data_IF_105763143015
#
_entry.id   IF_105763143015
#
_cell.length_a   1.000
_cell.length_b   1.000
_cell.length_c   1.000
_cell.angle_alpha   90.00
_cell.angle_beta   90.00
_cell.angle_gamma   90.00
#
_symmetry.space_group_name_H-M   'P 1'
#
loop_
_entity.id
_entity.type
_entity.pdbx_description
1 polymer ?
#
# COMPACT_ATOMS: atom_id res chain seq x y z
N UNK A 1 19.57 -20.95 27.67
CA UNK A 1 18.86 -21.69 28.53
C UNK A 1 18.14 -22.34 27.48
N UNK A 2 17.63 -24.07 27.70
CA UNK A 2 16.75 -24.90 26.97
C UNK A 2 15.38 -24.53 26.82
N UNK A 3 15.03 -23.89 25.72
CA UNK A 3 13.59 -23.33 25.47
C UNK A 3 12.34 -24.40 25.22
N UNK A 4 12.78 -26.00 25.05
CA UNK A 4 11.61 -27.29 24.84
C UNK A 4 10.87 -27.13 25.66
N UNK A 5 10.95 -26.71 26.84
CA UNK A 5 9.22 -26.15 27.88
C UNK A 5 8.14 -25.57 27.23
N UNK A 6 8.53 -24.64 26.33
CA UNK A 6 7.63 -23.76 25.95
C UNK A 6 6.49 -24.69 24.94
N UNK A 7 7.08 -25.74 23.78
CA UNK A 7 6.42 -26.53 23.86
C UNK A 7 5.37 -27.61 24.55
N UNK A 8 5.63 -27.77 25.66
CA UNK A 8 5.09 -28.24 26.81
C UNK A 8 4.01 -28.57 27.08
N UNK A 9 3.19 -29.18 26.45
CA UNK A 9 1.50 -29.12 26.33
C UNK A 9 0.97 -29.51 27.93
N UNK A 10 1.60 -29.99 29.25
CA UNK A 10 1.31 -30.07 30.59
C UNK A 10 2.22 -28.96 30.94
N UNK A 11 1.32 -28.03 31.40
CA UNK A 11 1.39 -26.56 32.04
C UNK A 11 1.58 -26.93 33.57
N UNK A 12 1.76 -27.71 34.09
CA UNK A 12 1.50 -28.15 35.77
C UNK A 12 2.95 -28.88 35.57
N UNK A 13 3.73 -29.70 34.80
CA UNK A 13 4.96 -30.18 34.81
C UNK A 13 6.07 -29.19 35.42
N UNK A 14 6.99 -29.27 35.89
CA UNK A 14 8.02 -29.23 36.72
C UNK A 14 8.75 -28.58 35.46
N UNK A 15 8.85 -28.78 34.30
CA UNK A 15 10.03 -27.98 33.49
C UNK A 15 9.48 -26.81 32.75
N UNK A 16 7.77 -26.94 32.99
CA UNK A 16 7.08 -26.15 32.10
C UNK A 16 7.54 -24.62 33.17
N UNK A 17 7.05 -24.70 34.52
CA UNK A 17 7.21 -24.09 35.63
C UNK A 17 8.60 -23.37 35.94
N UNK A 18 9.93 -24.19 35.95
CA UNK A 18 11.32 -23.87 35.88
C UNK A 18 11.52 -23.01 34.67
N UNK A 19 11.00 -23.71 33.90
CA UNK A 19 10.88 -22.59 32.50
C UNK A 19 10.29 -21.50 32.39
N UNK A 20 9.23 -21.01 32.93
CA UNK A 20 8.77 -19.55 33.39
C UNK A 20 9.36 -19.18 34.10
N UNK A 21 10.29 -19.64 35.32
CA UNK A 21 11.11 -18.90 36.00
C UNK A 21 12.52 -18.36 35.63
N UNK A 22 12.79 -19.08 34.99
CA UNK A 22 14.40 -18.94 33.75
C UNK A 22 14.21 -17.65 32.67
N UNK A 23 12.13 -17.72 32.54
CA UNK A 23 12.11 -16.65 31.61
C UNK A 23 12.14 -14.95 32.48
N UNK A 24 11.96 -15.21 33.36
CA UNK A 24 11.17 -14.11 34.17
C UNK A 24 12.49 -13.79 34.95
N UNK A 25 13.45 -14.78 35.03
CA UNK A 25 14.56 -13.87 35.09
C UNK A 25 15.94 -13.38 34.76
N UNK A 26 15.50 -14.28 33.30
CA UNK A 26 16.09 -13.36 32.36
C UNK A 26 15.64 -12.21 31.57
N UNK A 27 14.16 -11.78 32.26
CA UNK A 27 13.82 -10.37 31.70
C UNK A 27 13.78 -9.51 32.60
N UNK A 28 13.93 -9.85 34.25
CA UNK A 28 14.47 -9.07 35.08
C UNK A 28 16.11 -8.31 34.98
N UNK A 29 17.29 -9.76 34.69
CA UNK A 29 17.82 -9.42 34.33
C UNK A 29 18.78 -8.27 33.00
N UNK A 30 17.28 -8.45 32.11
CA UNK A 30 17.68 -7.46 31.00
C UNK A 30 17.50 -6.33 31.03
N UNK A 31 16.21 -6.02 31.98
CA UNK A 31 15.70 -4.93 31.83
C UNK A 31 15.52 -4.56 33.53
N UNK A 32 16.66 -3.92 33.95
CA UNK A 32 17.00 -3.38 35.60
C UNK A 32 16.18 -2.43 35.77
N UNK A 33 15.14 -2.20 36.68
CA UNK A 33 14.33 -1.35 37.16
C UNK A 33 13.12 -0.94 36.37
N UNK A 34 12.67 -2.27 35.73
CA UNK A 34 11.62 -2.39 34.84
C UNK A 34 10.37 -2.72 36.50
N UNK A 35 9.42 -2.06 36.42
CA UNK A 35 8.36 -2.57 37.14
C UNK A 35 7.06 -3.42 36.21
N UNK A 36 7.30 -3.16 35.43
CA UNK A 36 6.36 -4.28 34.13
C UNK A 36 7.51 -4.72 32.92
N UNK A 37 6.98 -5.58 32.23
CA UNK A 37 7.56 -6.28 30.87
C UNK A 37 5.94 -6.74 30.16
N UNK A 38 6.35 -6.77 28.76
CA UNK A 38 5.95 -7.08 27.82
C UNK A 38 5.45 -8.89 28.43
N UNK A 39 4.05 -8.96 27.96
CA UNK A 39 3.39 -10.39 28.37
C UNK A 39 3.16 -11.72 27.15
N UNK A 40 4.20 -12.63 27.03
CA UNK A 40 4.62 -13.81 26.16
C UNK A 40 3.65 -14.68 26.30
N UNK A 41 2.60 -14.75 26.72
CA UNK A 41 1.34 -15.17 26.74
C UNK A 41 0.62 -15.47 25.60
N UNK A 42 -0.18 -16.59 25.14
CA UNK A 42 -0.82 -16.77 24.04
C UNK A 42 -2.78 -15.43 23.75
N UNK A 43 -2.98 -14.97 25.10
CA UNK A 43 -3.95 -14.15 25.17
C UNK A 43 -2.86 -12.61 25.03
N UNK A 44 -1.88 -12.44 25.21
CA UNK A 44 -1.24 -10.98 25.42
C UNK A 44 -0.58 -11.10 24.45
N UNK A 45 -0.01 -11.95 24.11
CA UNK A 45 0.50 -11.77 22.42
C UNK A 45 2.17 -10.84 22.64
N UNK A 46 2.35 -10.39 23.55
CA UNK A 46 3.52 -9.73 23.79
C UNK A 46 3.12 -8.27 23.87
N UNK A 47 1.43 -7.96 23.09
CA UNK A 47 1.20 -6.62 22.92
C UNK A 47 0.63 -5.75 24.80
N UNK A 48 0.39 -6.30 25.50
CA UNK A 48 0.07 -5.94 26.97
C UNK A 48 1.30 -5.91 27.30
N UNK A 49 1.29 -4.40 28.53
CA UNK A 49 2.41 -4.42 29.44
C UNK A 49 1.79 -5.14 30.97
N UNK A 50 2.64 -5.67 31.39
CA UNK A 50 1.73 -5.92 32.97
C UNK A 50 3.28 -6.53 33.85
N UNK A 51 2.59 -6.69 35.11
CA UNK A 51 3.51 -6.72 36.09
C UNK A 51 4.39 -8.01 36.23
N UNK A 52 5.21 -8.27 36.54
CA UNK A 52 6.38 -9.30 36.59
C UNK A 52 5.49 -10.74 37.08
N UNK A 53 4.84 -10.40 38.25
CA UNK A 53 4.02 -11.09 39.45
C UNK A 53 3.20 -11.59 38.02
N UNK A 54 2.40 -10.51 37.96
CA UNK A 54 1.24 -10.79 36.45
C UNK A 54 1.42 -11.75 34.85
N UNK A 55 2.74 -11.05 34.55
CA UNK A 55 3.18 -12.08 33.54
C UNK A 55 3.34 -13.84 33.65
N UNK A 56 4.00 -14.16 35.27
CA UNK A 56 4.15 -15.36 35.59
C UNK A 56 2.67 -16.13 35.62
N UNK A 57 1.87 -15.59 36.27
CA UNK A 57 0.42 -15.85 36.65
C UNK A 57 -0.05 -16.05 35.18
N UNK A 58 -0.02 -15.09 34.07
CA UNK A 58 -1.06 -15.16 32.60
C UNK A 58 0.52 -16.44 31.93
N UNK A 59 1.04 -16.87 32.28
CA UNK A 59 2.31 -18.01 31.35
C UNK A 59 1.72 -19.36 31.74
N UNK A 60 1.34 -19.43 33.09
CA UNK A 60 0.86 -20.86 33.74
C UNK A 60 -0.56 -20.96 33.52
N UNK A 61 -1.04 -19.53 33.20
CA UNK A 61 -2.68 -20.05 32.41
C UNK A 61 -2.78 -20.24 31.10
N UNK A 62 -1.93 -19.34 30.73
CA UNK A 62 -2.72 -19.16 28.69
C UNK A 62 -1.47 -19.98 28.06
N UNK A 63 -0.23 -20.04 29.14
CA UNK A 63 0.87 -20.59 28.20
C UNK A 63 1.44 -19.48 27.41
N UNK A 64 2.86 -19.76 27.27
CA UNK A 64 3.66 -18.72 26.27
C UNK A 64 3.39 -18.98 24.78
N UNK A 65 3.48 -18.48 24.20
CA UNK A 65 3.59 -18.60 22.84
C UNK A 65 4.80 -19.47 21.91
N UNK A 66 4.15 -20.25 21.44
CA UNK A 66 5.06 -21.34 20.78
C UNK A 66 6.37 -20.50 19.62
N UNK A 67 5.62 -19.63 18.70
CA UNK A 67 6.75 -18.77 18.27
C UNK A 67 7.74 -18.20 18.69
N UNK A 68 7.70 -18.03 19.92
CA UNK A 68 8.35 -17.18 21.12
C UNK A 68 9.57 -17.19 21.32
N UNK A 69 10.60 -17.85 20.59
CA UNK A 69 11.26 -18.84 21.04
C UNK A 69 12.53 -18.28 20.99
N UNK A 70 13.08 -16.79 20.59
CA UNK A 70 14.01 -15.79 20.81
C UNK A 70 13.29 -14.62 21.99
N UNK A 71 13.63 -14.43 22.83
CA UNK A 71 13.37 -13.59 23.69
C UNK A 71 13.79 -12.03 23.28
N UNK A 72 13.81 -11.65 21.96
CA UNK A 72 14.46 -10.22 21.39
C UNK A 72 13.52 -9.29 22.20
N UNK A 73 12.21 -9.15 22.73
CA UNK A 73 11.32 -8.08 23.06
C UNK A 73 11.74 -8.11 25.11
N UNK A 74 12.30 -8.65 25.21
CA UNK A 74 13.31 -8.99 26.61
C UNK A 74 14.30 -9.30 26.92
N UNK A 75 15.56 -8.98 25.57
CA UNK A 75 16.67 -8.37 25.94
C UNK A 75 17.52 -9.45 25.52
N UNK A 76 16.46 -10.95 24.85
CA UNK A 76 17.81 -11.62 23.69
C UNK A 76 18.08 -11.37 22.40
N UNK A 77 19.49 -11.02 22.56
CA UNK A 77 20.13 -10.67 21.16
C UNK A 77 21.29 -12.21 20.55
N UNK A 78 20.69 -11.69 19.07
CA UNK A 78 20.92 -13.23 18.39
C UNK A 78 22.71 -12.80 17.78
N UNK A 79 23.07 -13.85 18.67
CA UNK A 79 24.81 -14.01 17.49
C UNK A 79 24.35 -14.15 16.43
N UNK A 80 25.04 -13.26 15.40
CA UNK A 80 25.20 -13.42 14.16
C UNK A 80 26.90 -14.20 13.91
N UNK A 81 27.24 -15.19 14.24
CA UNK A 81 27.85 -16.38 13.41
C UNK A 81 27.34 -17.09 12.63
N UNK A 82 27.65 -16.99 11.37
CA UNK A 82 27.38 -17.51 10.03
C UNK A 82 26.01 -17.82 9.75
N UNK A 83 25.36 -16.52 8.76
CA UNK A 83 24.80 -17.12 7.28
C UNK A 83 24.89 -15.75 6.25
N UNK A 84 25.86 -15.32 5.10
CA UNK A 84 25.68 -14.87 4.10
C UNK A 84 25.31 -13.30 4.38
N UNK A 85 25.51 -12.07 3.74
CA UNK A 85 25.35 -11.49 3.66
C UNK A 85 24.24 -10.59 2.43
N UNK A 86 22.97 -10.78 3.35
CA UNK A 86 21.78 -9.80 2.78
C UNK A 86 22.08 -8.46 3.76
N UNK A 87 21.54 -7.52 3.39
CA UNK A 87 21.38 -6.09 4.02
C UNK A 87 20.12 -7.15 4.79
N UNK A 88 20.12 -6.61 5.78
CA UNK A 88 19.11 -6.57 7.11
C UNK A 88 18.50 -5.54 6.30
N UNK A 89 16.84 -5.28 6.14
CA UNK A 89 16.13 -4.42 6.50
C UNK A 89 15.32 -4.94 8.00
N UNK A 90 16.17 -4.19 8.92
CA UNK A 90 15.86 -4.06 10.01
C UNK A 90 14.21 -3.17 10.17
N UNK A 91 13.13 -4.18 9.57
CA UNK A 91 11.88 -3.55 9.78
C UNK A 91 11.61 -3.03 11.18
N UNK A 92 11.92 -2.56 11.85
CA UNK A 92 11.71 -1.84 13.37
C UNK A 92 11.45 -0.71 12.22
N UNK A 93 10.03 -0.31 12.17
CA UNK A 93 9.29 0.47 11.74
C UNK A 93 9.89 1.39 13.24
N UNK A 94 10.21 2.83 12.52
CA UNK A 94 10.22 3.49 13.68
C UNK A 94 8.87 4.07 14.45
N UNK A 95 9.05 4.53 15.53
CA UNK A 95 7.84 4.98 15.97
C UNK A 95 8.17 6.94 15.30
N UNK A 96 7.75 6.32 14.25
CA UNK A 96 7.35 7.79 13.28
C UNK A 96 6.41 8.66 13.75
N UNK A 97 6.45 9.93 13.83
CA UNK A 97 5.42 10.59 14.02
C UNK A 97 4.63 10.57 12.80
N UNK A 98 3.17 10.55 13.51
CA UNK A 98 2.05 10.30 11.99
C UNK A 98 1.98 11.57 11.31
N UNK A 99 2.42 12.94 11.75
CA UNK A 99 2.54 13.82 11.04
C UNK A 99 4.09 13.83 9.81
N UNK A 100 5.07 13.29 10.45
CA UNK A 100 6.46 13.56 9.41
C UNK A 100 5.86 12.33 8.42
N UNK A 101 5.31 11.39 8.63
CA UNK A 101 4.35 9.79 8.15
C UNK A 101 4.02 10.47 6.74
N UNK A 102 3.32 11.48 6.87
CA UNK A 102 2.05 12.56 5.88
C UNK A 102 2.67 13.15 5.11
N UNK A 103 4.14 13.90 5.90
CA UNK A 103 5.14 14.96 5.03
C UNK A 103 6.14 14.16 4.32
N UNK A 104 6.39 12.68 4.85
CA UNK A 104 7.13 11.86 3.61
C UNK A 104 5.96 11.21 2.40
N UNK A 105 4.87 11.04 2.72
CA UNK A 105 4.00 11.26 2.01
C UNK A 105 3.91 12.00 0.89
N UNK A 106 3.75 12.99 1.15
CA UNK A 106 3.96 14.74 0.34
C UNK A 106 5.23 15.07 -0.24
N UNK A 107 6.14 14.66 0.01
CA UNK A 107 7.30 14.79 -0.52
C UNK A 107 7.73 13.56 -1.76
N UNK A 108 7.11 12.54 -1.42
CA UNK A 108 7.32 11.34 -2.56
C UNK A 108 6.22 11.68 -3.51
N UNK A 109 5.01 12.13 -3.21
CA UNK A 109 4.16 12.58 -4.31
C UNK A 109 4.55 13.92 -4.93
N UNK A 110 5.43 14.51 -4.60
CA UNK A 110 5.98 16.34 -5.12
C UNK A 110 7.39 16.30 -5.20
N UNK A 111 8.14 15.04 -5.20
CA UNK A 111 9.84 15.07 -5.29
C UNK A 111 10.63 16.11 -5.67
N UNK A 112 10.03 17.37 -6.76
CA UNK A 112 10.57 18.79 -7.31
C UNK A 112 10.31 19.66 -6.10
N UNK A 113 9.26 19.49 -5.06
CA UNK A 113 9.19 20.32 -3.95
C UNK A 113 10.55 20.42 -2.73
N UNK A 114 10.85 18.99 -2.55
CA UNK A 114 12.61 18.78 -1.47
C UNK A 114 13.66 19.08 -2.41
N UNK A 115 13.62 18.93 -3.64
CA UNK A 115 15.12 19.59 -4.39
C UNK A 115 15.30 20.94 -4.29
N UNK A 116 14.74 21.88 -4.01
CA UNK A 116 14.87 23.56 -4.37
C UNK A 116 15.66 23.77 -2.53
N UNK A 117 15.68 22.44 -1.60
CA UNK A 117 15.98 23.42 -0.13
C UNK A 117 18.01 23.05 -0.45
N UNK A 118 18.59 21.79 -1.21
CA UNK A 118 19.94 21.46 -1.08
C UNK A 118 20.13 21.10 -2.06
N UNK A 119 20.89 21.90 -3.70
CA UNK A 119 21.72 21.34 -4.42
C UNK A 119 22.21 22.23 -5.52
N UNK A 120 23.46 22.76 -5.26
CA UNK A 120 24.30 23.68 -5.84
C UNK A 120 25.17 22.19 -6.61
N UNK A 121 24.41 22.22 -7.74
CA UNK A 121 24.81 20.96 -8.55
C UNK A 121 24.76 20.87 -10.47
N UNK A 122 25.57 20.76 -10.75
CA UNK A 122 25.54 21.66 -12.34
C UNK A 122 24.54 20.15 -13.01
N UNK A 123 23.78 19.88 -14.04
CA UNK A 123 23.40 18.77 -15.06
C UNK A 123 22.22 18.31 -14.91
N UNK A 124 21.39 18.82 -13.89
CA UNK A 124 19.69 18.58 -14.05
C UNK A 124 18.95 20.01 -14.69
N UNK A 125 18.56 20.04 -15.71
CA UNK A 125 17.62 20.70 -16.41
C UNK A 125 16.12 20.97 -15.40
N UNK A 126 15.89 22.15 -14.77
CA UNK A 126 14.47 21.85 -14.13
C UNK A 126 13.18 21.59 -14.69
N UNK A 127 12.47 20.68 -14.73
CA UNK A 127 11.38 20.48 -15.57
C UNK A 127 10.63 21.12 -14.79
N UNK A 128 9.82 21.83 -15.93
CA UNK A 128 9.05 23.06 -15.72
C UNK A 128 7.55 22.45 -15.07
N UNK A 129 7.56 22.73 -13.73
CA UNK A 129 6.82 22.94 -12.89
C UNK A 129 5.40 23.04 -13.14
N UNK A 130 4.62 22.23 -13.50
CA UNK A 130 2.91 22.87 -14.03
C UNK A 130 1.87 23.08 -13.19
N UNK A 131 1.55 24.35 -13.18
CA UNK A 131 0.80 24.77 -12.22
C UNK A 131 -0.35 24.61 -11.72
N UNK A 132 -0.74 23.38 -12.34
CA UNK A 132 -2.04 22.48 -11.23
C UNK A 132 -1.34 21.91 -10.29
N UNK A 133 0.04 20.92 -10.83
CA UNK A 133 0.50 20.27 -9.91
C UNK A 133 1.42 20.92 -8.36
N UNK A 134 1.82 22.13 -9.15
CA UNK A 134 2.20 23.04 -7.81
C UNK A 134 0.47 23.70 -6.85
N UNK A 135 0.27 24.37 -7.78
CA UNK A 135 -1.42 24.15 -7.03
C UNK A 135 -1.63 23.36 -5.89
N UNK A 136 -1.89 21.39 -6.46
CA UNK A 136 -2.03 20.58 -5.62
C UNK A 136 -0.77 20.22 -4.55
N UNK A 137 0.00 20.73 -4.90
CA UNK A 137 1.06 20.64 -3.56
C UNK A 137 0.98 21.43 -2.89
N UNK A 138 0.71 22.89 -2.55
CA UNK A 138 0.23 23.63 -2.07
C UNK A 138 -0.69 23.66 -1.27
N UNK A 139 -1.50 22.91 -1.52
CA UNK A 139 -3.22 22.79 -0.59
C UNK A 139 -2.69 21.42 0.54
N UNK A 140 -2.31 20.53 -0.18
CA UNK A 140 -1.68 19.64 0.35
C UNK A 140 -0.60 19.75 1.73
N UNK A 141 0.21 20.42 1.29
CA UNK A 141 1.10 21.15 2.42
C UNK A 141 0.46 22.09 3.15
N UNK A 142 -0.42 22.56 2.79
CA UNK A 142 -1.11 23.55 3.65
C UNK A 142 -2.07 22.80 4.61
N UNK A 143 -2.32 21.60 4.41
CA UNK A 143 -3.85 20.71 5.30
C UNK A 143 -2.53 20.06 6.15
N UNK A 144 -1.01 19.84 5.77
CA UNK A 144 -0.29 19.05 6.27
C UNK A 144 0.35 19.95 7.82
N UNK A 145 0.31 21.25 7.51
CA UNK A 145 0.67 21.77 8.25
C UNK A 145 -0.12 22.50 9.27
N UNK A 146 -0.89 22.64 9.00
CA UNK A 146 -2.46 23.31 9.60
C UNK A 146 -2.72 22.17 11.25
N UNK A 147 -2.78 22.39 11.86
CA UNK A 147 -3.28 21.64 13.34
C UNK A 147 -4.69 21.44 13.18
N UNK A 148 -5.06 20.07 13.37
CA UNK A 148 -6.45 19.86 13.10
C UNK A 148 -7.03 20.86 14.68
N UNK A 149 -7.19 21.68 15.44
CA UNK A 149 -7.55 22.77 16.20
C UNK A 149 -6.42 23.27 16.41
N UNK A 150 -6.88 24.60 17.35
CA UNK A 150 -5.36 24.79 17.84
C UNK A 150 -5.10 24.08 18.94
N UNK A 151 -3.60 24.61 18.77
CA UNK A 151 -2.73 23.63 19.82
C UNK A 151 -2.71 21.74 19.78
N UNK A 152 -3.34 21.28 18.78
CA UNK A 152 -2.93 19.99 18.42
C UNK A 152 -1.75 19.79 17.67
N UNK A 153 -0.44 19.22 18.84
CA UNK A 153 0.74 19.10 18.07
C UNK A 153 0.42 17.71 17.65
N UNK A 154 -0.21 16.61 18.38
CA UNK A 154 -0.37 15.07 17.52
C UNK A 154 -0.53 15.05 16.02
N UNK A 155 -1.55 16.33 15.20
CA UNK A 155 -2.12 15.75 14.23
C UNK A 155 -2.77 17.15 13.64
N UNK A 156 -2.04 17.01 12.53
CA UNK A 156 -2.12 17.67 11.50
C UNK A 156 -3.49 17.69 10.42
N UNK A 157 -4.41 18.20 10.25
CA UNK A 157 -5.83 18.61 9.03
C UNK A 157 -5.20 16.99 8.38
N UNK A 158 -4.23 16.67 7.73
CA UNK A 158 -4.07 15.94 6.93
C UNK A 158 -3.46 14.70 7.16
N UNK A 159 -3.04 14.50 8.43
CA UNK A 159 -2.95 13.27 8.92
C UNK A 159 -4.26 13.10 9.97
N UNK A 160 -5.10 13.36 10.01
CA UNK A 160 -6.27 12.73 10.86
C UNK A 160 -6.96 11.94 9.95
N UNK A 161 -7.41 13.29 8.40
CA UNK A 161 -7.49 12.54 7.43
C UNK A 161 -7.06 10.88 6.98
N UNK A 162 -6.09 11.04 6.50
CA UNK A 162 -5.16 9.81 6.45
C UNK A 162 -5.75 8.62 7.45
N UNK A 163 -5.54 8.93 8.97
CA UNK A 163 -5.85 7.98 9.77
C UNK A 163 -7.08 7.50 9.58
N UNK A 164 -8.16 8.35 9.64
CA UNK A 164 -9.44 7.95 9.37
C UNK A 164 -9.71 7.44 8.93
N UNK A 165 -9.52 7.64 7.22
CA UNK A 165 -9.64 7.04 5.76
C UNK A 165 -9.13 5.75 5.95
N UNK A 166 -8.18 5.16 6.36
CA UNK A 166 -7.08 4.16 6.41
C UNK A 166 -8.12 3.00 7.53
N UNK A 167 -8.67 3.66 8.39
CA UNK A 167 -9.31 3.04 9.86
C UNK A 167 -10.52 2.67 9.40
N UNK A 168 -11.27 3.46 8.43
CA UNK A 168 -12.74 3.15 7.31
C UNK A 168 -12.06 1.80 6.70
N UNK A 169 -11.15 2.15 5.52
CA UNK A 169 -10.77 0.59 4.90
C UNK A 169 -10.34 -0.56 5.55
N UNK A 170 -9.57 -0.36 6.67
CA UNK A 170 -9.45 -1.72 7.45
C UNK A 170 -10.73 -2.02 8.06
N UNK A 171 -11.24 -1.68 8.66
CA UNK A 171 -12.66 -1.87 9.18
C UNK A 171 -14.22 -1.57 8.82
N UNK A 172 -13.77 -1.83 7.29
CA UNK A 172 -14.99 -1.83 6.46
C UNK A 172 -15.89 -0.94 6.68
N UNK A 173 -15.82 0.22 7.04
CA UNK A 173 -16.72 1.32 7.63
C UNK A 173 -17.33 1.63 6.07
N UNK A 174 -19.38 1.96 5.97
CA UNK A 174 -19.71 2.53 5.01
C UNK A 174 -19.66 3.72 5.15
N UNK A 175 -19.97 4.19 3.70
CA UNK A 175 -19.85 6.09 3.77
C UNK A 175 -20.88 6.30 4.82
N UNK A 176 -22.06 5.92 4.89
CA UNK A 176 -23.02 6.35 5.91
C UNK A 176 -22.40 6.35 7.56
N UNK A 177 -22.03 5.28 7.62
CA UNK A 177 -20.92 4.36 8.96
C UNK A 177 -19.99 6.17 9.35
N UNK A 178 -19.08 6.07 8.37
CA UNK A 178 -18.17 6.68 8.38
C UNK A 178 -18.41 8.05 8.57
N UNK A 179 -19.16 8.80 7.76
CA UNK A 179 -20.14 10.11 8.37
C UNK A 179 -20.53 10.88 9.63
N UNK A 180 -21.34 9.48 9.78
CA UNK A 180 -21.91 9.37 11.32
C UNK A 180 -20.65 9.47 12.67
N UNK A 181 -19.92 8.92 12.19
CA UNK A 181 -19.03 8.56 13.19
C UNK A 181 -17.44 10.13 12.90
N UNK A 182 -17.25 10.35 11.85
CA UNK A 182 -16.52 11.94 12.02
C UNK A 182 -17.49 13.01 12.39
N UNK A 183 -18.74 12.69 12.00
CA UNK A 183 -19.88 14.13 12.36
C UNK A 183 -19.70 13.96 14.93
N UNK A 184 -20.11 12.76 15.37
CA UNK A 184 -19.62 12.09 16.73
C UNK A 184 -17.93 12.89 17.10
N UNK A 185 -17.08 12.42 16.23
CA UNK A 185 -15.20 13.11 16.37
C UNK A 185 -15.42 14.56 16.41
N UNK A 186 -16.35 15.03 15.52
CA UNK A 186 -16.20 16.27 15.38
C UNK A 186 -16.75 17.15 16.74
N UNK A 187 -17.61 16.80 16.99
CA UNK A 187 -18.63 17.25 18.21
C UNK A 187 -18.07 17.29 19.50
N UNK A 188 -17.03 16.43 19.39
CA UNK A 188 -16.59 15.99 20.84
C UNK A 188 -14.91 16.51 20.83
N UNK A 189 -14.34 17.04 19.40
CA UNK A 189 -13.23 17.92 19.39
C UNK A 189 -13.54 19.57 19.82
N UNK A 190 -12.68 20.71 20.15
CA UNK A 190 -12.72 21.72 20.04
C UNK A 190 -14.05 22.57 19.22
N UNK A 191 -14.76 23.81 19.04
CA UNK A 191 -15.71 23.72 18.11
C UNK A 191 -14.68 24.81 17.13
N UNK A 192 -13.56 24.91 16.84
CA UNK A 192 -12.66 25.63 15.78
C UNK A 192 -12.50 24.57 15.05
N UNK A 193 -12.31 23.24 15.26
CA UNK A 193 -11.65 22.24 14.34
C UNK A 193 -11.55 22.31 13.01
N UNK A 194 -10.70 21.68 12.34
CA UNK A 194 -10.91 21.60 10.68
C UNK A 194 -11.05 20.26 10.64
N UNK A 195 -11.88 19.54 11.09
CA UNK A 195 -12.17 18.29 10.76
C UNK A 195 -12.57 18.24 9.59
N UNK A 196 -12.40 16.87 8.41
CA UNK A 196 -13.51 16.99 7.33
C UNK A 196 -14.93 17.10 7.83
N UNK A 197 -15.90 17.49 7.36
CA UNK A 197 -17.54 17.09 7.46
C UNK A 197 -17.95 15.91 7.01
N UNK A 198 -17.19 15.61 6.09
CA UNK A 198 -18.04 14.17 5.65
C UNK A 198 -16.75 13.51 4.98
N UNK A 199 -16.78 11.95 4.28
CA UNK A 199 -16.48 11.28 2.95
C UNK A 199 -15.94 11.84 2.14
N UNK A 200 -16.97 12.42 1.32
CA UNK A 200 -16.56 12.66 0.05
C UNK A 200 -15.45 14.55 0.56
N UNK A 201 -15.67 15.33 1.14
CA UNK A 201 -14.77 16.11 1.80
C UNK A 201 -13.44 15.72 1.87
N UNK A 202 -13.36 14.76 3.13
CA UNK A 202 -11.81 13.86 3.39
C UNK A 202 -11.79 13.15 1.60
N UNK A 203 -12.11 12.53 1.24
CA UNK A 203 -11.93 11.92 0.13
C UNK A 203 -11.27 12.94 -0.77
N UNK A 204 -11.43 14.33 -0.90
CA UNK A 204 -11.46 15.58 -2.17
C UNK A 204 -9.95 16.11 -1.59
N UNK A 205 -9.71 16.06 -0.41
CA UNK A 205 -8.75 16.04 0.31
C UNK A 205 -6.99 15.39 -0.36
N UNK A 206 -7.63 13.78 0.05
CA UNK A 206 -6.70 12.93 -0.33
C UNK A 206 -6.89 12.79 -2.37
N UNK A 207 -7.47 13.32 -3.08
CA UNK A 207 -7.30 13.11 -4.42
C UNK A 207 -6.03 13.66 -5.22
N UNK A 208 -5.46 15.00 -3.60
CA UNK A 208 -4.31 15.42 -3.90
C UNK A 208 -3.10 14.25 -4.23
N UNK A 209 -3.08 13.60 -3.58
CA UNK A 209 -2.18 12.18 -3.39
C UNK A 209 -1.99 11.42 -4.87
N UNK A 210 -2.46 11.90 -5.91
CA UNK A 210 -2.65 11.05 -6.73
C UNK A 210 -3.11 9.65 -6.13
N UNK A 211 -4.12 9.27 -5.61
CA UNK A 211 -5.09 8.15 -5.15
C UNK A 211 -6.03 8.15 -5.93
N UNK A 212 -6.35 9.30 -7.41
CA UNK A 212 -7.81 9.22 -7.99
C UNK A 212 -7.36 7.81 -9.22
N UNK A 213 -8.67 8.13 -9.84
CA UNK A 213 -9.11 7.03 -11.02
C UNK A 213 -9.55 7.58 -12.12
N UNK A 214 -9.65 7.95 -13.00
CA UNK A 214 -10.55 8.02 -14.69
C UNK A 214 -11.67 7.07 -14.39
N UNK A 215 -12.61 7.68 -14.85
CA UNK A 215 -14.02 6.83 -15.15
C UNK A 215 -14.00 6.95 -16.71
N UNK A 216 -13.90 5.78 -17.59
CA UNK A 216 -14.04 5.54 -18.44
C UNK A 216 -15.31 4.86 -19.05
N UNK A 217 -16.47 5.18 -19.75
CA UNK A 217 -17.49 4.49 -19.98
C UNK A 217 -17.29 3.51 -21.08
N UNK A 218 -18.22 2.52 -20.71
CA UNK A 218 -17.70 1.22 -21.86
C UNK A 218 -19.11 0.98 -22.22
N UNK A 219 -18.91 0.11 -23.77
CA UNK A 219 -20.15 -0.16 -24.36
C UNK A 219 -20.28 -1.07 -23.23
N UNK A 220 -21.89 -1.20 -23.61
CA UNK A 220 -22.73 -2.30 -22.82
C UNK A 220 -21.93 -3.98 -23.24
N UNK A 221 -21.96 -4.29 -24.60
CA UNK A 221 -21.75 -5.19 -25.20
C UNK A 221 -20.08 -5.58 -25.55
N UNK A 222 -19.54 -4.30 -24.24
CA UNK A 222 -18.15 -4.63 -24.47
C UNK A 222 -17.46 -4.38 -25.92
N UNK A 223 -17.88 -3.65 -26.32
CA UNK A 223 -17.31 -3.65 -28.01
C UNK A 223 -16.11 -2.62 -28.20
N UNK A 224 -16.57 -1.23 -27.31
CA UNK A 224 -15.31 -0.93 -26.71
C UNK A 224 -15.73 0.50 -25.73
N UNK A 225 -14.76 1.37 -25.50
CA UNK A 225 -14.75 2.36 -24.52
C UNK A 225 -14.85 3.32 -25.51
N UNK A 226 -15.45 3.99 -24.56
CA UNK A 226 -15.77 5.90 -24.94
C UNK A 226 -14.52 6.34 -24.30
N UNK A 227 -13.84 6.25 -25.08
CA UNK A 227 -12.20 7.03 -25.34
C UNK A 227 -11.90 7.72 -25.97
N UNK A 228 -11.05 8.81 -26.02
CA UNK A 228 -10.22 9.75 -27.08
C UNK A 228 -11.50 9.89 -27.55
N UNK A 229 -11.47 9.47 -29.14
CA UNK A 229 -11.84 9.67 -30.16
C UNK A 229 -13.28 9.34 -30.66
N UNK A 230 -13.40 8.57 -29.26
CA UNK A 230 -14.67 7.93 -29.01
C UNK A 230 -15.65 8.75 -27.68
N UNK A 231 -14.95 9.84 -27.16
CA UNK A 231 -15.68 9.78 -25.93
C UNK A 231 -16.41 10.70 -25.70
N UNK A 232 -17.14 11.62 -26.92
CA UNK A 232 -17.79 12.57 -27.35
C UNK A 232 -19.14 11.45 -27.69
N UNK A 233 -19.43 10.11 -28.14
CA UNK A 233 -20.35 9.41 -28.13
C UNK A 233 -21.14 9.34 -27.45
N UNK A 234 -22.40 8.98 -28.13
CA UNK A 234 -23.37 8.97 -26.85
C UNK A 234 -24.05 7.30 -27.66
N UNK A 235 -23.50 6.96 -28.34
CA UNK A 235 -23.77 5.61 -29.23
C UNK A 235 -23.01 4.69 -29.57
N UNK A 236 -22.69 3.56 -29.46
CA UNK A 236 -21.71 2.54 -29.83
C UNK A 236 -21.49 2.33 -31.48
N UNK A 237 -20.67 2.88 -32.17
CA UNK A 237 -20.88 2.86 -33.63
C UNK A 237 -20.35 1.25 -34.00
N UNK A 238 -20.39 0.43 -33.44
CA UNK A 238 -20.08 -1.20 -33.87
C UNK A 238 -21.70 -1.88 -33.16
N UNK A 239 -22.19 -1.75 -32.14
CA UNK A 239 -23.34 -2.42 -32.35
C UNK A 239 -24.67 -1.81 -32.16
N UNK A 240 -24.43 0.01 -32.09
CA UNK A 240 -25.67 0.83 -32.14
C UNK A 240 -26.56 0.75 -30.75
N UNK A 241 -26.01 0.51 -29.40
CA UNK A 241 -26.05 0.45 -28.46
C UNK A 241 -25.73 1.72 -27.28
N UNK A 242 -26.79 2.14 -26.75
CA UNK A 242 -26.80 3.73 -25.94
C UNK A 242 -25.26 3.71 -25.15
N UNK A 243 -24.54 4.47 -24.12
CA UNK A 243 -23.76 4.58 -23.33
C UNK A 243 -24.36 4.75 -22.24
N UNK A 244 -25.74 5.27 -22.41
CA UNK A 244 -26.61 5.69 -21.18
C UNK A 244 -27.84 4.77 -20.86
N UNK A 245 -27.75 4.81 -19.69
CA UNK A 245 -29.44 3.73 -19.18
C UNK A 245 -30.44 5.08 -19.48
N UNK A 246 -31.55 4.10 -19.70
CA UNK A 246 -32.75 5.03 -19.71
C UNK A 246 -33.39 5.17 -18.19
N UNK A 247 -33.63 6.27 -17.58
CA UNK A 247 -34.22 6.14 -16.48
C UNK A 247 -35.66 6.83 -16.97
N UNK A 248 -36.37 6.29 -15.99
CA UNK A 248 -37.86 6.61 -16.47
C UNK A 248 -38.56 8.04 -15.71
N UNK A 249 -37.33 8.55 -14.87
CA UNK A 249 -37.90 9.39 -13.62
C UNK A 249 -36.35 10.31 -13.86
N UNK A 250 -36.93 11.86 -14.82
CA UNK A 250 -35.56 12.82 -15.13
C UNK A 250 -34.62 12.58 -16.28
N UNK A 251 -35.25 12.91 -17.38
CA UNK A 251 -34.23 13.03 -18.46
C UNK A 251 -33.18 13.64 -18.71
N UNK A 252 -32.79 14.13 -17.66
CA UNK A 252 -31.64 15.26 -17.74
C UNK A 252 -30.42 14.60 -16.65
N UNK A 253 -30.28 13.12 -16.49
CA UNK A 253 -29.29 12.93 -15.80
C UNK A 253 -28.92 11.70 -16.29
N UNK A 254 -27.83 11.91 -17.38
CA UNK A 254 -27.00 10.58 -18.07
C UNK A 254 -25.88 10.00 -17.19
N UNK A 255 -26.88 8.74 -16.83
CA UNK A 255 -26.17 7.55 -15.83
C UNK A 255 -25.31 6.60 -17.02
N UNK A 256 -24.26 6.39 -17.12
CA UNK A 256 -23.16 5.42 -18.02
C UNK A 256 -23.81 4.12 -17.83
N UNK A 257 -23.98 3.17 -18.87
CA UNK A 257 -24.34 1.98 -18.60
C UNK A 257 -23.27 0.84 -17.96
N UNK A 258 -22.23 1.35 -18.42
CA UNK A 258 -20.77 0.73 -17.66
C UNK A 258 -19.76 1.24 -17.50
N UNK A 259 -19.24 1.43 -16.81
CA UNK A 259 -17.67 2.17 -16.65
C UNK A 259 -16.22 1.16 -16.22
N UNK A 260 -15.65 1.57 -16.78
CA UNK A 260 -14.07 1.26 -16.20
C UNK A 260 -13.77 1.89 -15.35
N UNK A 261 -12.64 1.68 -14.44
CA UNK A 261 -11.76 2.56 -13.72
C UNK A 261 -10.30 2.50 -14.36
N UNK A 262 -9.68 3.52 -14.68
CA UNK A 262 -8.49 3.56 -14.92
C UNK A 262 -7.25 4.18 -13.91
N UNK A 263 -6.39 3.45 -13.46
CA UNK A 263 -5.36 4.04 -12.33
C UNK A 263 -3.77 4.30 -13.03
N UNK A 264 -3.96 5.59 -13.50
CA UNK A 264 -2.21 5.99 -14.31
C UNK A 264 -1.74 5.57 -13.72
N UNK A 265 -0.32 4.43 -14.55
CA UNK A 265 0.70 3.90 -14.69
C UNK A 265 1.60 4.60 -13.85
N UNK A 266 2.68 5.87 -15.20
CA UNK A 266 2.87 6.60 -15.03
C UNK A 266 3.60 7.44 -14.00
N UNK A 267 2.61 8.14 -13.12
CA UNK A 267 3.03 8.90 -12.16
C UNK A 267 3.30 7.56 -10.87
N UNK A 268 2.96 6.67 -11.06
CA UNK A 268 3.31 5.48 -10.25
C UNK A 268 4.97 5.18 -10.36
N UNK A 269 5.06 4.15 -11.29
CA UNK A 269 6.60 4.49 -12.10
C UNK A 269 7.55 5.20 -11.70
N UNK A 270 6.90 6.57 -12.10
CA UNK A 270 7.76 8.04 -11.10
C UNK A 270 8.27 7.70 -10.12
N UNK A 271 7.28 7.59 -9.05
CA UNK A 271 7.51 7.31 -7.95
C UNK A 271 8.34 6.53 -7.25
N UNK A 272 8.43 5.22 -7.95
CA UNK A 272 9.55 4.52 -7.75
C UNK A 272 10.98 4.68 -7.97
N UNK A 273 11.08 5.74 -8.81
CA UNK A 273 12.63 6.54 -8.75
C UNK A 273 12.59 7.43 -8.09
N UNK A 274 11.43 7.96 -7.35
CA UNK A 274 11.75 9.22 -6.71
C UNK A 274 12.44 9.03 -5.11
N UNK A 275 12.10 7.63 -5.20
CA UNK A 275 12.55 7.28 -3.76
C UNK A 275 14.00 6.66 -3.59
N UNK A 276 15.40 7.17 -3.30
CA UNK A 276 17.02 6.68 -3.07
C UNK A 276 16.79 4.98 -2.85
N UNK A 277 15.46 4.32 -2.09
CA UNK A 277 15.71 2.68 -1.49
C UNK A 277 15.21 1.77 -2.74
N UNK A 278 13.53 2.42 -3.36
CA UNK A 278 13.08 1.85 -4.46
C UNK A 278 13.89 2.00 -5.43
N UNK A 279 14.57 3.45 -5.85
CA UNK A 279 15.60 3.51 -7.13
C UNK A 279 16.85 2.93 -7.85
N UNK A 280 17.80 2.46 -6.77
CA UNK A 280 18.51 1.45 -6.32
C UNK A 280 17.70 -0.14 -6.82
N UNK A 281 17.12 -0.45 -6.42
CA UNK A 281 16.08 -1.75 -6.47
C UNK A 281 15.48 -1.97 -7.61
N UNK A 282 14.83 -0.76 -8.28
CA UNK A 282 14.34 -1.00 -9.74
C UNK A 282 15.54 -1.17 -10.73
N UNK A 283 17.03 -1.35 -10.67
CA UNK A 283 17.96 -1.43 -10.76
C UNK A 283 18.64 -2.69 -10.70
N UNK A 284 18.13 -3.32 -9.82
CA UNK A 284 18.32 -4.74 -9.20
C UNK A 284 18.69 -5.84 -10.07
N UNK A 285 17.43 -5.73 -11.35
CA UNK A 285 17.67 -7.24 -12.14
C UNK A 285 19.11 -7.01 -13.30
N UNK A 286 19.79 -6.08 -13.20
CA UNK A 286 21.19 -5.78 -13.58
C UNK A 286 22.38 -5.71 -13.02
N UNK A 287 21.71 -4.72 -11.65
CA UNK A 287 22.99 -4.61 -10.90
C UNK A 287 23.57 -5.34 -10.06
N UNK A 288 22.52 -6.27 -9.56
CA UNK A 288 22.94 -7.37 -9.04
C UNK A 288 22.56 -9.04 -9.41
N UNK A 289 22.04 -9.14 -10.62
CA UNK A 289 22.10 -10.59 -11.01
C UNK A 289 22.83 -11.81 -10.58
N UNK A 290 22.72 -12.77 -10.66
CA UNK A 290 23.96 -13.70 -10.66
C UNK A 290 23.31 -14.58 -11.80
N UNK A 291 24.14 -14.98 -12.79
CA UNK A 291 24.02 -15.91 -13.75
C UNK A 291 24.47 -17.15 -13.82
N UNK A 292 23.84 -18.35 -13.07
CA UNK A 292 24.33 -19.24 -12.25
C UNK A 292 22.40 -20.82 -12.92
N UNK A 293 22.30 -20.36 -13.93
CA UNK A 293 21.29 -21.40 -14.62
C UNK A 293 20.28 -21.68 -13.43
N UNK A 294 20.23 -21.04 -12.41
CA UNK A 294 18.88 -21.07 -11.51
C UNK A 294 17.57 -20.07 -11.45
N UNK A 295 16.52 -20.64 -11.48
CA UNK A 295 15.41 -19.72 -11.90
C UNK A 295 14.97 -18.97 -10.74
N UNK A 296 15.27 -17.66 -10.54
CA UNK A 296 14.64 -17.15 -9.21
C UNK A 296 14.28 -15.77 -9.56
N UNK A 297 14.24 -15.27 -10.68
CA UNK A 297 13.24 -13.95 -10.96
C UNK A 297 13.07 -14.26 -12.24
N UNK A 298 11.73 -13.55 -12.87
CA UNK A 298 11.63 -13.50 -14.01
C UNK A 298 13.16 -13.18 -15.72
N UNK A 299 13.75 -12.56 -14.54
CA UNK A 299 14.91 -11.94 -15.58
C UNK A 299 15.92 -13.69 -15.95
N UNK A 300 15.43 -14.34 -15.02
CA UNK A 300 16.13 -16.01 -15.81
C UNK A 300 15.57 -16.75 -16.75
N UNK A 301 14.23 -15.86 -17.08
CA UNK A 301 13.62 -17.01 -17.74
C UNK A 301 13.47 -16.58 -19.41
N UNK A 302 13.57 -17.23 -20.31
CA UNK A 302 14.41 -17.21 -21.67
C UNK A 302 13.25 -16.35 -22.15
N UNK A 303 11.93 -15.89 -22.44
CA UNK A 303 11.32 -15.10 -22.55
C UNK A 303 12.22 -13.77 -22.29
N UNK A 304 12.44 -13.51 -21.08
CA UNK A 304 13.09 -11.95 -20.94
C UNK A 304 14.75 -11.91 -21.53
N UNK A 305 15.14 -12.93 -21.97
CA UNK A 305 16.53 -13.02 -22.50
C UNK A 305 16.71 -13.05 -23.91
N UNK A 306 14.90 -13.42 -24.67
CA UNK A 306 14.70 -13.23 -25.83
C UNK A 306 14.39 -11.56 -26.09
N UNK A 307 13.72 -11.14 -25.03
CA UNK A 307 13.54 -9.91 -25.27
C UNK A 307 14.62 -8.74 -25.16
N UNK A 308 15.69 -9.16 -24.21
CA UNK A 308 16.99 -8.10 -24.39
C UNK A 308 17.73 -8.53 -25.31
N UNK A 309 17.72 -9.75 -26.37
CA UNK A 309 18.52 -10.06 -27.46
C UNK A 309 17.79 -9.19 -28.57
N UNK A 310 16.22 -9.30 -28.87
CA UNK A 310 15.80 -8.17 -29.42
C UNK A 310 15.62 -6.98 -29.88
N UNK A 311 16.02 -6.41 -28.02
CA UNK A 311 15.76 -4.99 -28.29
C UNK A 311 16.84 -4.53 -27.28
N UNK A 312 18.11 -4.78 -27.62
CA UNK A 312 19.28 -4.62 -27.28
C UNK A 312 19.59 -2.94 -26.62
N UNK A 313 19.20 -1.81 -27.08
CA UNK A 313 19.30 -0.59 -26.76
C UNK A 313 18.61 -0.42 -25.74
N UNK A 314 17.20 -0.93 -25.65
CA UNK A 314 16.12 -0.97 -24.51
C UNK A 314 16.78 -1.85 -22.83
N UNK A 315 17.33 -2.70 -23.27
CA UNK A 315 18.24 -3.76 -22.59
C UNK A 315 19.14 -2.96 -21.88
N UNK A 316 19.83 -2.25 -22.39
CA UNK A 316 21.12 -1.59 -22.38
C UNK A 316 21.28 -0.82 -20.95
N UNK A 317 20.02 -0.56 -20.61
CA UNK A 317 19.50 0.66 -19.99
C UNK A 317 19.05 -0.02 -18.69
N UNK A 318 19.36 -0.07 -17.72
CA UNK A 318 19.62 -0.75 -16.10
C UNK A 318 17.39 0.12 -15.87
N UNK A 319 17.61 1.09 -15.78
CA UNK A 319 16.67 2.12 -15.78
C UNK A 319 15.01 1.79 -16.65
N UNK A 320 15.25 1.19 -17.70
CA UNK A 320 13.95 0.54 -18.40
C UNK A 320 13.40 -0.36 -17.32
N UNK A 321 12.01 0.26 -17.42
CA UNK A 321 11.03 -0.84 -16.69
C UNK A 321 10.93 -2.03 -17.35
N UNK A 322 10.68 -3.17 -17.22
CA UNK A 322 9.96 -4.11 -17.26
C UNK A 322 8.95 -4.89 -16.08
N UNK A 323 7.15 -5.05 -17.39
CA UNK A 323 6.21 -4.71 -16.65
C UNK A 323 5.89 -6.59 -16.35
N UNK A 324 5.06 -7.03 -15.64
CA UNK A 324 4.70 -8.02 -15.49
C UNK A 324 2.97 -7.45 -15.50
N UNK A 325 2.16 -8.31 -15.93
CA UNK A 325 0.80 -8.06 -16.26
C UNK A 325 -0.05 -9.25 -15.80
N UNK A 326 -1.11 -9.00 -14.47
CA UNK A 326 -1.89 -9.92 -14.45
C UNK A 326 -3.35 -9.30 -14.30
N UNK A 327 -4.08 -10.79 -14.83
CA UNK A 327 -5.55 -10.05 -14.48
C UNK A 327 -6.18 -11.83 -13.92
N UNK A 328 -7.57 -11.57 -13.20
CA UNK A 328 -8.09 -12.79 -12.90
C UNK A 328 -9.56 -12.10 -12.62
N UNK A 329 -10.89 -13.24 -12.48
CA UNK A 329 -11.99 -12.18 -12.21
C UNK A 329 -12.47 -12.87 -10.89
N UNK A 330 -13.20 -12.11 -10.11
CA UNK A 330 -13.85 -12.96 -8.62
C UNK A 330 -14.77 -12.01 -8.28
N UNK A 331 -15.50 -12.83 -7.84
CA UNK A 331 -16.71 -11.75 -7.05
C UNK A 331 -16.61 -11.56 -5.69
N UNK A 332 -16.82 -10.16 -5.62
CA UNK A 332 -16.38 -9.73 -3.87
C UNK A 332 -17.48 -9.85 -2.81
N UNK A 333 -18.80 -10.09 -3.51
CA UNK A 333 -20.11 -10.74 -2.68
C UNK A 333 -20.04 -12.03 -2.50
N UNK A 334 -19.77 -12.59 -2.86
CA UNK A 334 -19.40 -14.22 -2.74
C UNK A 334 -21.08 -15.36 -3.40
N UNK A 335 -20.94 -15.80 -2.57
CA UNK A 335 -22.28 -16.98 -3.26
C UNK A 335 -23.73 -16.13 -3.30
N UNK A 336 -23.69 -14.99 -2.71
CA UNK A 336 -24.89 -14.11 -2.03
C UNK A 336 -25.79 -13.10 -3.20
N UNK A 337 -24.10 -13.12 -4.70
CA UNK A 337 -24.77 -12.33 -6.02
C UNK A 337 -23.71 -13.31 -6.59
N UNK A 338 -24.19 -13.78 -7.53
CA UNK A 338 -23.77 -15.00 -8.54
C UNK A 338 -23.25 -13.96 -10.11
N UNK A 339 -23.88 -13.12 -10.33
CA UNK A 339 -23.79 -12.29 -11.40
C UNK A 339 -23.19 -11.31 -11.66
N UNK A 340 -22.55 -11.14 -10.11
CA UNK A 340 -21.49 -10.22 -9.87
C UNK A 340 -19.95 -10.56 -10.18
N UNK A 341 -19.46 -9.79 -11.52
CA UNK A 341 -17.85 -10.42 -11.32
C UNK A 341 -17.05 -8.97 -11.28
N UNK A 342 -15.68 -8.95 -11.23
CA UNK A 342 -14.75 -7.73 -11.13
C UNK A 342 -13.66 -8.33 -11.51
N UNK A 343 -13.21 -7.81 -12.00
CA UNK A 343 -11.68 -7.82 -12.56
C UNK A 343 -11.12 -6.89 -12.64
N UNK A 344 -9.78 -7.11 -11.83
CA UNK A 344 -8.92 -6.07 -11.60
C UNK A 344 -7.54 -6.92 -12.72
N UNK A 345 -6.76 -5.55 -13.06
CA UNK A 345 -5.49 -5.51 -13.91
C UNK A 345 -4.84 -4.96 -13.33
N UNK A 346 -3.63 -5.81 -12.87
CA UNK A 346 -2.50 -5.52 -12.25
C UNK A 346 -1.02 -5.71 -12.92
N UNK A 347 -0.32 -4.52 -12.52
CA UNK A 347 0.87 -4.39 -13.28
C UNK A 347 1.83 -4.65 -12.31
N UNK A 348 2.98 -5.39 -12.26
CA UNK A 348 3.69 -5.77 -11.18
C UNK A 348 5.30 -5.21 -11.81
N UNK A 349 6.17 -4.56 -11.26
CA UNK A 349 7.44 -3.47 -11.92
C UNK A 349 8.30 -4.93 -11.43
N UNK A 350 8.47 -5.51 -12.65
CA UNK A 350 9.58 -6.99 -12.67
C UNK A 350 11.68 -6.16 -12.63
N UNK A 351 11.85 -5.09 -12.58
CA UNK A 351 12.89 -4.42 -12.36
C UNK A 351 13.29 -4.80 -11.10
N UNK A 352 12.61 -4.74 -10.06
CA UNK A 352 12.69 -4.98 -8.39
C UNK A 352 12.80 -6.62 -8.00
N UNK A 353 13.53 -6.91 -6.69
CA UNK A 353 14.31 -7.94 -6.22
C UNK A 353 13.27 -9.38 -5.82
N UNK A 354 13.45 -10.39 -6.37
CA UNK A 354 12.73 -11.10 -6.07
C UNK A 354 11.42 -11.10 -4.26
N UNK A 355 12.29 -10.69 -3.60
CA UNK A 355 11.54 -10.56 -1.94
C UNK A 355 10.89 -9.36 -2.08
N UNK A 356 10.52 -8.90 -3.00
CA UNK A 356 10.04 -7.18 -3.48
C UNK A 356 8.94 -7.22 -4.74
N UNK A 357 8.76 -8.07 -5.63
CA UNK A 357 8.49 -7.45 -7.18
C UNK A 357 7.11 -8.91 -7.06
N UNK A 358 6.68 -9.48 -6.34
CA UNK A 358 5.53 -9.85 -5.72
C UNK A 358 4.96 -9.34 -4.58
N UNK A 359 5.39 -8.31 -3.91
CA UNK A 359 4.78 -7.97 -2.44
C UNK A 359 3.21 -6.91 -2.68
N UNK A 360 2.59 -6.45 -2.01
CA UNK A 360 1.44 -6.00 -2.57
C UNK A 360 1.07 -4.42 -2.55
N UNK A 361 2.38 -4.22 -1.97
CA UNK A 361 2.86 -2.56 -1.86
C UNK A 361 3.77 -2.36 -3.22
N UNK A 362 4.05 -2.89 -3.82
CA UNK A 362 4.40 -3.34 -5.08
C UNK A 362 3.41 -3.97 -6.67
N UNK A 363 2.43 -4.12 -6.32
CA UNK A 363 1.08 -4.46 -7.06
C UNK A 363 0.43 -3.22 -7.45
N UNK A 364 0.50 -2.78 -8.70
CA UNK A 364 -0.29 -1.96 -9.04
C UNK A 364 -1.24 -2.48 -10.30
N UNK A 365 -2.67 -1.69 -9.68
CA UNK A 365 -3.81 -2.22 -10.45
C UNK A 365 -4.31 -1.12 -10.99
N UNK A 366 -4.20 -1.00 -12.01
CA UNK A 366 -4.08 0.15 -13.36
C UNK A 366 -5.55 -0.36 -14.22
N UNK A 367 -6.27 -1.07 -14.19
CA UNK A 367 -7.94 -1.24 -14.49
C UNK A 367 -8.43 -2.37 -13.59
N UNK A 368 -9.77 -1.70 -13.36
CA UNK A 368 -10.73 -2.29 -12.63
C UNK A 368 -12.36 -1.89 -13.43
N UNK A 369 -12.55 -3.74 -13.60
CA UNK A 369 -13.73 -3.31 -14.22
C UNK A 369 -14.93 -3.93 -13.36
N UNK A 370 -16.20 -3.56 -13.04
CA UNK A 370 -17.01 -4.07 -12.51
C UNK A 370 -17.68 -5.35 -12.70
N UNK A 371 -17.51 -5.83 -14.16
CA UNK A 371 -18.55 -6.79 -14.51
C UNK A 371 -17.51 -7.75 -15.75
N UNK A 372 -18.32 -8.86 -15.75
CA UNK A 372 -16.87 -9.45 -16.99
C UNK A 372 -17.04 -9.29 -17.86
N UNK A 373 -15.38 -9.18 -18.01
CA UNK A 373 -15.08 -8.94 -19.76
C UNK A 373 -15.62 -9.55 -20.88
N UNK A 374 -15.23 -10.80 -20.75
CA UNK A 374 -15.50 -11.92 -21.68
C UNK A 374 -14.30 -12.13 -21.80
N UNK A 375 -14.90 -12.30 -24.24
CA UNK A 375 -13.33 -12.48 -24.93
C UNK A 375 -13.12 -10.78 -24.94
N UNK A 376 -13.53 -9.65 -24.52
CA UNK A 376 -13.05 -8.31 -25.04
C UNK A 376 -12.01 -7.25 -23.90
N UNK A 377 -11.41 -8.27 -22.95
CA UNK A 377 -10.19 -7.82 -22.72
C UNK A 377 -9.65 -6.98 -22.81
N UNK A 378 -9.17 -7.13 -23.82
CA UNK A 378 -7.96 -6.17 -25.12
C UNK A 378 -8.57 -4.62 -25.05
N UNK A 379 -9.90 -4.55 -25.31
CA UNK A 379 -11.00 -3.28 -25.37
C UNK A 379 -10.66 -2.64 -24.10
N UNK A 380 -10.69 -3.27 -23.00
CA UNK A 380 -10.77 -2.63 -21.59
C UNK A 380 -8.76 -2.08 -21.30
N UNK A 381 -8.09 -3.03 -22.07
CA UNK A 381 -6.53 -2.78 -21.60
C UNK A 381 -6.20 -1.49 -22.72
N UNK A 382 -6.92 -0.64 -23.73
CA UNK A 382 -7.01 0.26 -24.33
C UNK A 382 -6.05 1.68 -23.77
N UNK A 383 -6.24 2.00 -22.80
CA UNK A 383 -5.75 3.31 -21.92
C UNK A 383 -4.17 2.58 -21.52
N UNK A 384 -4.14 1.23 -21.05
CA UNK A 384 -3.07 1.22 -20.66
C UNK A 384 -1.81 1.09 -21.67
N UNK A 385 -2.54 0.61 -22.71
CA UNK A 385 -1.39 0.54 -24.00
C UNK A 385 -1.10 1.50 -24.77
N UNK A 386 -2.19 2.76 -24.57
CA UNK A 386 -1.32 3.94 -24.99
C UNK A 386 -0.60 4.76 -24.06
N UNK A 387 -0.72 4.76 -22.58
CA UNK A 387 0.19 4.90 -21.53
C UNK A 387 1.58 4.24 -21.52
N UNK A 388 1.75 2.92 -22.41
CA UNK A 388 2.61 2.15 -22.69
C UNK A 388 3.82 2.75 -23.55
N UNK A 389 3.30 3.43 -24.52
CA UNK A 389 3.09 3.85 -25.60
C UNK A 389 4.07 4.84 -25.67
N UNK A 390 3.77 5.60 -24.25
CA UNK A 390 4.04 6.93 -24.13
C UNK A 390 5.38 7.14 -23.01
N UNK A 391 5.60 5.64 -22.51
CA UNK A 391 6.73 5.68 -21.86
C UNK A 391 7.98 5.37 -22.83
#
# INVERSE_FOLDING_TARGET
>A
MSRRWIQNLNRCADEYLDGIEDFIEFARRHNPGATRIRCPCRRCNNTLWETIENVGFHLVRNGMIETYSIWNLHGEQVDHASSSNAPRVDNVEPIVDPNDQVMGIIQDVFPFASTNINQEGEDDVPTPIDSAEFEQYEKLLKNANQELYPGCESFSVLTAIVELMHGKIKYRFSNLCFDYFLGVFKRMLPTDNCLSKDHKHAQKVLHGLGLGYEKIHACKNNCMLFYKVHETLDTCPICNESRFKMTSQNRTTKIPQKVMRYLPLKPRLQRLYMSTHTATDMRWHKKKWVDDDVMRHPADGEAWKEFDRTFPEFAADPRNVRLGLATDGFNPYGVLNQHHSTWPIFVFPYNLPPWKCMKKEYMMMTVLITADPGRSIDVYLRPLVDELKDL
#
